data_IF_557996461754
#
_entry.id   IF_557996461754
#
_cell.length_a   1.000
_cell.length_b   1.000
_cell.length_c   1.000
_cell.angle_alpha   90.00
_cell.angle_beta   90.00
_cell.angle_gamma   90.00
#
_symmetry.space_group_name_H-M   'P 1'
#
loop_
_entity.id
_entity.type
_entity.pdbx_description
1 polymer ?
#
# COMPACT_ATOMS: atom_id res chain seq x y z
N UNK A 1 19.37 -3.41 1.12
CA UNK A 1 18.77 -2.77 -0.08
C UNK A 1 17.41 -2.79 -0.31
N UNK A 2 17.29 -1.45 -0.84
CA UNK A 2 15.65 -1.83 -1.89
C UNK A 2 15.95 -2.94 -2.86
N UNK A 3 14.71 -3.47 -3.38
CA UNK A 3 14.67 -3.93 -4.48
C UNK A 3 13.72 -3.31 -5.79
N UNK A 4 14.22 -3.65 -6.82
CA UNK A 4 13.94 -3.33 -8.39
C UNK A 4 13.01 -3.96 -8.92
N UNK A 5 12.10 -4.23 -8.92
CA UNK A 5 11.20 -4.98 -9.54
C UNK A 5 10.55 -4.88 -11.23
N UNK A 6 10.89 -5.35 -12.45
CA UNK A 6 10.89 -4.94 -13.43
C UNK A 6 10.04 -5.95 -14.48
N UNK A 7 9.51 -5.49 -15.56
CA UNK A 7 8.94 -6.86 -16.40
C UNK A 7 10.21 -6.88 -18.09
N UNK A 8 10.55 -7.74 -17.80
CA UNK A 8 11.98 -7.85 -19.00
C UNK A 8 11.80 -8.97 -19.82
N UNK A 9 10.39 -9.26 -20.28
CA UNK A 9 9.71 -10.05 -20.95
C UNK A 9 9.20 -11.75 -20.14
N UNK A 10 9.43 -12.02 -19.06
CA UNK A 10 9.46 -12.76 -18.58
C UNK A 10 7.46 -13.23 -17.94
N UNK A 11 6.83 -14.09 -17.48
CA UNK A 11 5.76 -14.47 -17.09
C UNK A 11 5.72 -13.64 -15.52
N UNK A 12 6.64 -13.34 -15.25
CA UNK A 12 6.92 -12.30 -14.01
C UNK A 12 7.75 -11.46 -14.28
N UNK A 13 8.13 -10.57 -12.90
CA UNK A 13 8.96 -9.36 -12.68
C UNK A 13 10.39 -10.18 -12.39
N UNK A 14 11.57 -9.37 -12.83
CA UNK A 14 12.90 -10.00 -12.43
C UNK A 14 13.31 -8.73 -11.37
N UNK A 15 13.61 -9.60 -10.56
CA UNK A 15 14.30 -8.59 -9.03
C UNK A 15 15.77 -8.19 -9.44
N UNK A 16 16.21 -6.97 -9.04
CA UNK A 16 17.58 -6.81 -8.93
C UNK A 16 17.87 -5.58 -7.60
N UNK A 17 18.91 -5.42 -6.70
CA UNK A 17 19.17 -4.73 -6.25
C UNK A 17 18.86 -3.42 -6.38
N UNK A 18 18.58 -2.36 -5.62
CA UNK A 18 18.00 -1.46 -5.57
C UNK A 18 18.89 -0.63 -4.63
N UNK A 19 18.47 0.83 -4.81
CA UNK A 19 19.08 1.84 -4.06
C UNK A 19 19.14 1.60 -2.27
N UNK A 20 20.35 2.09 -1.34
CA UNK A 20 19.86 1.88 0.01
C UNK A 20 19.18 2.62 0.37
N UNK A 21 18.02 2.50 1.64
CA UNK A 21 16.91 3.55 2.03
C UNK A 21 17.28 3.82 2.95
N UNK A 22 17.55 5.17 3.80
CA UNK A 22 17.92 5.30 5.04
C UNK A 22 16.97 5.99 5.37
N UNK A 23 16.31 4.81 6.83
CA UNK A 23 15.72 5.32 8.08
C UNK A 23 15.94 6.64 8.30
N UNK A 24 14.64 7.59 9.08
CA UNK A 24 15.08 8.67 9.32
C UNK A 24 13.79 8.79 10.90
N UNK A 25 13.32 7.93 11.08
CA UNK A 25 12.61 7.58 12.48
C UNK A 25 12.96 6.06 13.02
N UNK A 26 13.04 6.14 14.30
CA UNK A 26 12.89 4.91 14.84
C UNK A 26 11.89 4.25 15.51
N UNK A 27 11.60 2.79 15.20
CA UNK A 27 10.68 2.25 15.01
C UNK A 27 9.81 1.85 15.95
N UNK A 28 10.35 2.21 17.40
CA UNK A 28 10.15 2.06 18.47
C UNK A 28 9.72 3.01 19.55
N UNK A 29 9.78 4.44 18.75
CA UNK A 29 9.20 5.70 19.15
C UNK A 29 8.16 6.01 18.61
N UNK A 30 7.72 4.81 17.04
CA UNK A 30 6.81 5.83 16.61
C UNK A 30 5.47 5.62 17.42
N UNK A 31 4.70 6.74 17.50
CA UNK A 31 3.06 6.90 18.06
C UNK A 31 2.10 7.13 16.72
N UNK A 32 1.31 6.55 16.10
CA UNK A 32 0.63 6.91 15.62
C UNK A 32 -0.34 7.75 15.17
N UNK A 33 -0.46 8.27 16.69
CA UNK A 33 -1.71 9.41 17.14
C UNK A 33 -1.00 10.63 16.36
N UNK A 34 0.67 11.21 16.46
CA UNK A 34 1.03 11.92 15.58
C UNK A 34 1.47 12.10 14.53
N UNK A 35 0.36 10.98 13.45
CA UNK A 35 0.71 10.98 11.93
C UNK A 35 -0.48 11.60 11.95
N UNK A 36 -0.68 12.21 10.46
CA UNK A 36 -1.83 11.98 9.80
C UNK A 36 -2.64 11.25 9.10
N UNK A 37 -1.56 10.17 8.36
CA UNK A 37 -1.97 9.20 7.51
C UNK A 37 -0.47 8.20 7.74
N UNK A 38 -0.69 6.92 7.04
CA UNK A 38 -0.58 5.95 6.80
C UNK A 38 0.26 5.86 5.16
N UNK A 39 1.53 5.40 4.96
CA UNK A 39 1.88 4.60 3.16
C UNK A 39 2.45 3.35 3.83
N UNK A 40 2.04 2.29 2.67
CA UNK A 40 2.31 0.78 2.80
C UNK A 40 3.13 0.77 1.28
N UNK A 41 4.25 1.20 1.55
CA UNK A 41 5.24 -0.11 -0.23
C UNK A 41 5.07 -0.76 -0.15
N UNK A 42 4.84 -1.22 -1.57
CA UNK A 42 5.32 -2.29 -2.17
C UNK A 42 6.37 -3.47 -1.93
N UNK A 43 6.51 -4.41 -3.01
CA UNK A 43 7.87 -5.55 -2.90
C UNK A 43 7.94 -6.27 -1.91
N UNK A 44 9.11 -6.74 -1.42
CA UNK A 44 8.94 -8.06 -0.83
C UNK A 44 8.76 -7.84 0.96
N UNK A 45 9.11 -6.23 0.80
CA UNK A 45 9.04 -6.13 2.52
C UNK A 45 7.37 -6.09 3.36
N UNK A 46 6.12 -5.93 2.60
CA UNK A 46 5.51 -6.75 3.58
C UNK A 46 4.76 -8.21 3.50
N UNK A 47 5.34 -9.10 2.87
CA UNK A 47 5.39 -10.24 2.90
C UNK A 47 5.95 -10.55 4.72
N UNK A 48 6.86 -9.90 5.13
CA UNK A 48 7.48 -10.71 6.08
C UNK A 48 6.51 -9.25 7.37
N UNK A 49 6.95 -8.12 6.87
CA UNK A 49 5.96 -7.29 8.11
C UNK A 49 4.82 -7.47 8.75
N UNK A 50 3.91 -8.22 7.48
CA UNK A 50 2.64 -8.76 8.40
C UNK A 50 2.70 -9.26 9.38
N UNK A 51 3.96 -10.10 9.51
CA UNK A 51 3.89 -11.20 10.56
C UNK A 51 4.53 -10.42 11.90
N UNK A 52 4.62 -9.15 11.84
CA UNK A 52 4.76 -8.46 13.01
C UNK A 52 3.54 -7.80 13.51
N UNK A 53 3.43 -8.02 15.07
CA UNK A 53 2.13 -7.57 15.61
C UNK A 53 2.27 -5.75 16.08
N UNK A 54 3.35 -5.09 16.01
CA UNK A 54 3.40 -3.66 16.24
C UNK A 54 3.04 -2.67 14.53
N UNK A 55 3.39 -3.49 13.66
CA UNK A 55 2.72 -3.32 12.69
C UNK A 55 1.42 -3.35 12.37
N UNK A 56 1.46 -4.66 12.26
CA UNK A 56 -0.47 -4.47 12.39
C UNK A 56 -1.33 -3.68 13.62
N UNK A 57 -0.91 -4.18 14.51
CA UNK A 57 -1.27 -2.74 15.57
C UNK A 57 -1.20 -0.76 14.66
N UNK A 58 -0.39 -0.49 14.07
CA UNK A 58 -0.06 1.19 14.02
C UNK A 58 -1.30 0.72 12.27
N UNK A 59 -1.24 0.11 11.70
CA UNK A 59 -2.43 -0.10 10.58
C UNK A 59 -3.78 0.08 11.06
N UNK A 60 -4.06 -1.07 12.32
CA UNK A 60 -5.37 -1.14 12.76
C UNK A 60 -5.54 0.40 13.20
N UNK A 61 -4.90 1.47 13.98
CA UNK A 61 -4.86 2.26 14.06
C UNK A 61 -5.77 3.30 12.79
N UNK A 62 -4.98 3.46 12.08
CA UNK A 62 -5.21 4.05 10.93
C UNK A 62 -6.48 3.94 10.01
N UNK A 63 -6.75 2.78 10.66
CA UNK A 63 -8.22 1.97 10.15
C UNK A 63 -9.37 2.68 10.88
N UNK A 64 -8.95 2.12 12.33
CA UNK A 64 -9.75 2.56 13.18
C UNK A 64 -10.38 4.18 13.85
N UNK A 65 -9.26 4.93 13.24
CA UNK A 65 -9.16 6.31 13.37
C UNK A 65 -9.87 7.10 12.61
N UNK A 66 -10.30 6.39 11.21
CA UNK A 66 -10.48 6.96 9.54
C UNK A 66 -9.21 7.76 9.25
N UNK A 67 -7.86 7.65 9.42
CA UNK A 67 -7.05 8.28 9.24
C UNK A 67 -6.76 7.90 7.42
N UNK A 68 -6.17 8.87 6.36
CA UNK A 68 -6.08 7.81 5.37
C UNK A 68 -4.65 7.17 5.35
N UNK A 69 -5.27 6.16 4.61
CA UNK A 69 -3.93 4.98 4.39
C UNK A 69 -3.71 4.72 2.64
N UNK A 70 -2.46 4.92 2.83
CA UNK A 70 -2.01 4.44 1.08
C UNK A 70 -1.52 3.12 0.89
N UNK A 71 -1.56 2.40 0.13
CA UNK A 71 -0.73 1.13 0.12
C UNK A 71 -0.96 0.75 -1.74
N UNK A 72 0.45 0.25 -1.84
CA UNK A 72 0.04 -0.05 -3.43
C UNK A 72 1.32 -1.52 -3.48
N UNK A 73 1.16 -1.88 -4.66
CA UNK A 73 1.72 -2.94 -4.93
C UNK A 73 1.42 -4.74 -3.78
N UNK A 74 2.29 -4.98 -3.14
CA UNK A 74 2.25 -5.84 -1.95
C UNK A 74 1.95 -5.61 -0.67
N UNK A 75 1.72 -4.06 -0.93
CA UNK A 75 1.45 -3.25 0.63
C UNK A 75 -0.27 -3.57 0.88
N UNK A 76 -0.84 -4.59 0.55
CA UNK A 76 -2.07 -4.72 0.98
C UNK A 76 -2.16 -5.70 1.25
N UNK A 77 -1.34 -6.47 1.11
CA UNK A 77 -0.95 -7.72 2.28
C UNK A 77 -0.68 -7.78 3.64
N UNK A 78 -0.26 -6.50 4.31
CA UNK A 78 0.01 -5.68 5.74
C UNK A 78 -1.88 -5.83 5.54
N UNK A 79 -2.46 -4.94 5.04
CA UNK A 79 -3.97 -4.94 5.16
C UNK A 79 -4.73 -6.11 5.38
N UNK A 80 -4.85 -6.93 4.92
CA UNK A 80 -5.34 -8.05 4.61
C UNK A 80 -5.08 -9.23 5.65
N UNK A 81 -3.73 -8.75 6.61
CA UNK A 81 -3.19 -9.66 7.62
C UNK A 81 -3.84 -8.70 8.85
N UNK A 82 -3.80 -7.20 8.75
CA UNK A 82 -4.71 -6.47 9.94
C UNK A 82 -6.02 -6.54 9.65
N UNK A 83 -6.63 -7.25 9.08
CA UNK A 83 -8.10 -7.58 8.87
C UNK A 83 -9.16 -6.62 8.63
N UNK A 84 -8.51 -5.38 8.01
CA UNK A 84 -9.45 -3.84 7.71
C UNK A 84 -9.61 -4.16 6.36
N UNK A 85 -9.62 -5.08 5.51
CA UNK A 85 -10.26 -5.32 4.06
C UNK A 85 -11.41 -5.57 4.02
N UNK A 86 -12.64 -6.08 4.96
CA UNK A 86 -13.68 -6.59 4.79
C UNK A 86 -14.81 -5.35 4.57
N UNK A 87 -15.32 -5.64 2.98
CA UNK A 87 -16.37 -4.67 2.86
C UNK A 87 -15.70 -3.73 1.98
N UNK A 88 -14.23 -3.19 1.86
CA UNK A 88 -13.72 -2.59 1.18
C UNK A 88 -13.31 -3.01 -0.51
N UNK A 89 -13.24 -2.18 -1.33
CA UNK A 89 -12.57 -2.35 -2.90
C UNK A 89 -11.19 -1.89 -2.18
N UNK A 90 -9.96 -2.89 -2.82
CA UNK A 90 -9.06 -2.65 -2.80
C UNK A 90 -8.40 -3.05 -4.37
N UNK A 91 -7.20 -2.30 -4.81
CA UNK A 91 -6.21 -2.50 -5.74
C UNK A 91 -5.08 -3.01 -4.73
N UNK A 92 -4.43 -4.03 -5.67
CA UNK A 92 -3.35 -4.45 -5.58
C UNK A 92 -2.53 -5.06 -6.70
N UNK A 93 -1.01 -5.49 -6.49
CA UNK A 93 -0.56 -6.63 -7.55
C UNK A 93 -1.15 -7.45 -7.68
N UNK A 94 -1.63 -8.02 -8.58
CA UNK A 94 -2.27 -8.93 -9.45
C UNK A 94 -2.12 -10.40 -8.78
N UNK A 95 -0.97 -11.16 -8.30
CA UNK A 95 -0.41 -11.90 -6.96
C UNK A 95 -1.03 -11.97 -6.42
N UNK A 96 -1.83 -10.71 -5.53
CA UNK A 96 -2.13 -10.59 -3.59
C UNK A 96 -3.60 -10.57 -3.87
N UNK A 97 -4.42 -10.29 -5.49
CA UNK A 97 -5.95 -10.40 -5.21
C UNK A 97 -6.67 -11.56 -4.03
N UNK A 98 -5.93 -12.70 -3.96
CA UNK A 98 -6.11 -14.07 -3.11
C UNK A 98 -6.53 -13.31 -1.99
N UNK A 99 -5.11 -12.74 -1.40
CA UNK A 99 -5.16 -12.16 -0.04
C UNK A 99 -6.24 -10.86 0.28
N UNK A 100 -6.81 -10.32 -0.52
CA UNK A 100 -7.77 -9.46 -0.76
C UNK A 100 -9.13 -9.56 -0.59
N UNK A 101 -9.28 -10.68 -1.30
CA UNK A 101 -10.44 -11.75 -1.44
C UNK A 101 -10.63 -12.32 -0.05
N UNK A 102 -9.60 -13.27 0.62
CA UNK A 102 -9.80 -14.09 1.58
C UNK A 102 -9.94 -12.73 3.07
N UNK A 103 -9.78 -11.75 2.96
CA UNK A 103 -9.89 -10.63 3.72
C UNK A 103 -11.32 -10.09 3.62
N UNK A 104 -12.11 -10.85 2.81
CA UNK A 104 -13.57 -10.50 2.87
C UNK A 104 -13.53 -8.58 1.64
N UNK A 105 -11.98 -8.51 1.32
CA UNK A 105 -12.39 -6.88 0.29
C UNK A 105 -13.00 -7.25 -1.01
N UNK A 106 -13.25 -6.72 -1.95
CA UNK A 106 -13.34 -6.64 -3.39
C UNK A 106 -12.06 -5.95 -4.35
N UNK A 107 -11.51 -7.20 -4.63
CA UNK A 107 -10.37 -6.64 -5.86
C UNK A 107 -10.67 -6.07 -6.57
N UNK A 108 -9.73 -4.61 -7.07
CA UNK A 108 -9.99 -3.83 -8.20
C UNK A 108 -8.76 -4.04 -9.17
N UNK A 109 -9.50 -4.81 -10.44
CA UNK A 109 -8.91 -5.03 -11.70
C UNK A 109 -7.77 -3.59 -12.06
N UNK A 110 -6.76 -3.67 -12.38
CA UNK A 110 -5.61 -2.79 -12.85
C UNK A 110 -6.17 -2.64 -14.33
N UNK A 111 -6.15 -0.92 -14.56
CA UNK A 111 -5.80 -0.30 -16.15
C UNK A 111 -5.36 -1.13 -16.58
N UNK A 112 -5.35 -1.41 -18.13
CA UNK A 112 -4.25 -2.05 -18.98
C UNK A 112 -2.67 -1.62 -18.65
N UNK A 113 -2.52 -0.08 -18.41
CA UNK A 113 -1.10 0.07 -18.15
C UNK A 113 -0.45 0.12 -17.12
N UNK A 114 -1.82 -0.50 -15.56
CA UNK A 114 -0.67 -0.52 -14.26
C UNK A 114 -0.69 0.82 -14.02
N UNK A 115 -1.37 1.99 -14.43
CA UNK A 115 -1.07 3.01 -13.96
C UNK A 115 -2.32 4.26 -13.62
N UNK A 116 -3.28 3.09 -12.88
CA UNK A 116 -4.73 3.44 -12.09
C UNK A 116 -4.57 2.90 -10.40
N UNK A 117 -5.12 4.29 -9.57
CA UNK A 117 -5.45 4.05 -8.56
C UNK A 117 -6.46 4.33 -7.88
N UNK A 118 -7.23 3.28 -7.16
CA UNK A 118 -8.35 3.20 -6.14
C UNK A 118 -8.94 3.88 -4.73
N UNK A 119 -9.67 5.05 -4.45
CA UNK A 119 -9.93 5.22 -3.36
C UNK A 119 -11.40 4.42 -2.81
N UNK A 120 -11.57 4.17 -1.53
CA UNK A 120 -12.68 3.82 -0.90
C UNK A 120 -12.37 4.49 0.55
N UNK A 121 -13.39 5.49 0.93
CA UNK A 121 -13.30 6.26 1.91
C UNK A 121 -11.75 6.42 2.45
N UNK A 122 -10.82 6.43 3.37
CA UNK A 122 -9.98 6.50 3.76
C UNK A 122 -8.99 5.73 3.27
N UNK A 123 -9.01 4.83 1.77
CA UNK A 123 -8.00 3.28 1.40
C UNK A 123 -7.57 4.17 0.20
N UNK A 124 -6.41 4.05 0.08
CA UNK A 124 -6.37 4.58 -1.81
C UNK A 124 -4.93 3.53 -1.83
N UNK A 125 -5.63 2.99 -2.99
CA UNK A 125 -4.58 1.37 -3.53
C UNK A 125 -4.09 1.60 -4.76
N UNK A 126 -2.89 1.07 -5.13
CA UNK A 126 -2.27 0.96 -6.66
C UNK A 126 -1.42 -0.57 -6.87
N UNK A 127 -2.21 -0.50 -8.20
CA UNK A 127 -1.39 -2.11 -8.28
C UNK A 127 0.15 -1.96 -8.51
N UNK A 128 0.48 -0.80 -8.89
CA UNK A 128 2.15 -1.06 -9.10
C UNK A 128 2.83 0.53 -9.54
N UNK A 129 3.82 0.03 -9.61
CA UNK A 129 4.96 1.93 -9.43
C UNK A 129 4.43 2.67 -10.42
N UNK A 130 3.66 2.30 -11.95
CA UNK A 130 3.38 3.35 -13.08
C UNK A 130 2.22 4.02 -12.70
N UNK A 131 1.83 3.76 -11.27
CA UNK A 131 0.34 3.97 -10.89
C UNK A 131 0.66 5.52 -9.91
N UNK A 132 2.25 5.66 -9.50
CA UNK A 132 2.56 6.83 -8.74
C UNK A 132 1.57 7.85 -8.85
N UNK A 133 1.69 8.83 -10.25
CA UNK A 133 0.86 9.69 -10.49
C UNK A 133 -0.55 9.93 -9.60
N UNK A 134 -1.47 8.88 -10.37
CA UNK A 134 -2.90 8.66 -9.82
C UNK A 134 -2.85 8.31 -8.35
N UNK A 135 -2.01 7.43 -7.50
CA UNK A 135 -2.23 6.89 -6.14
C UNK A 135 -1.51 8.21 -5.30
N UNK A 136 -0.70 8.48 -6.06
CA UNK A 136 -0.29 9.67 -4.69
C UNK A 136 -1.74 11.16 -5.11
N UNK A 137 -1.84 11.58 -6.31
CA UNK A 137 -2.64 12.42 -6.57
C UNK A 137 -4.20 12.43 -5.46
N UNK A 138 -4.62 11.14 -5.57
CA UNK A 138 -5.30 10.33 -4.73
C UNK A 138 -5.48 10.53 -3.33
N UNK A 139 -3.91 10.33 -2.73
CA UNK A 139 -3.94 10.12 -1.39
C UNK A 139 -3.94 11.77 -1.10
N UNK A 140 -2.91 12.30 -1.56
CA UNK A 140 -3.21 14.48 -1.33
C UNK A 140 -4.53 14.76 -1.38
N UNK A 141 -5.70 14.26 -1.85
CA UNK A 141 -6.69 14.64 -1.74
C UNK A 141 -7.61 14.13 -0.30
N UNK A 142 -7.24 13.11 0.02
CA UNK A 142 -7.30 12.17 1.10
C UNK A 142 -6.66 13.30 2.25
N UNK A 143 -5.77 13.75 2.42
CA UNK A 143 -4.95 14.72 3.55
C UNK A 143 -5.55 16.08 2.85
N UNK A 144 -6.34 16.52 2.33
CA UNK A 144 -6.99 17.68 1.89
C UNK A 144 -6.32 18.71 1.06
N UNK A 145 -5.22 17.97 0.70
CA UNK A 145 -4.11 18.81 -0.25
C UNK A 145 -5.01 19.40 -1.15
N UNK A 146 -4.46 20.52 -1.58
CA UNK A 146 -4.91 21.43 -2.85
C UNK A 146 -3.69 21.99 -4.06
N UNK A 147 -3.58 21.52 -4.94
CA UNK A 147 -2.67 21.90 -5.88
C UNK A 147 -2.97 22.87 -6.91
N UNK A 148 -1.97 24.29 -6.75
CA UNK A 148 -2.77 25.65 -7.49
C UNK A 148 -2.12 26.06 -8.64
N UNK A 149 -2.25 26.28 -9.93
CA UNK A 149 -1.28 26.67 -10.79
C UNK A 149 -0.42 28.40 -10.47
#
# INVERSE_FOLDING_TARGET
ATAIHDFEGHQTYSEKPGHRFRLNADFDSVNPTQYDAIVLPGGRAPEYLRLNDRVLEIVKHFSDTRKPIAAICHGPQILAAAGILSGLHCSCYPAVRYEVQSAGGTYVEPSAGFDSAHTDRNLVTAPAWPAHPAWISQFAKLLGSRIEP
#
